data_IF_257740632310
#
_entry.id   IF_257740632310
#
_cell.length_a   1.000
_cell.length_b   1.000
_cell.length_c   1.000
_cell.angle_alpha   90.00
_cell.angle_beta   90.00
_cell.angle_gamma   90.00
#
_symmetry.space_group_name_H-M   'P 1'
#
loop_
_entity.id
_entity.type
_entity.pdbx_description
1 polymer ?
#
# COMPACT_ATOMS: atom_id res chain seq x y z
N UNK A 1 12.61 -7.64 3.39
CA UNK A 1 11.68 -9.26 3.31
C UNK A 1 12.46 -10.39 3.05
N UNK A 2 13.33 -10.23 2.48
CA UNK A 2 14.18 -11.23 2.07
C UNK A 2 13.25 -12.33 1.51
N UNK A 3 12.34 -12.06 0.17
CA UNK A 3 11.93 -12.95 -0.44
C UNK A 3 12.34 -14.07 -1.34
N UNK A 4 11.41 -14.98 -1.07
CA UNK A 4 11.89 -16.35 -1.52
C UNK A 4 10.97 -17.25 -2.20
N UNK A 5 11.12 -18.36 -3.05
CA UNK A 5 10.04 -19.04 -3.76
C UNK A 5 9.13 -19.43 -2.76
N UNK A 6 9.69 -20.06 -1.69
CA UNK A 6 9.00 -20.86 -0.64
C UNK A 6 7.84 -19.48 0.19
N UNK A 7 8.17 -18.09 -0.07
CA UNK A 7 7.24 -16.99 0.55
C UNK A 7 5.29 -17.37 0.21
N UNK A 8 4.61 -17.08 0.81
CA UNK A 8 3.42 -17.05 0.45
C UNK A 8 3.22 -15.38 0.78
N UNK A 9 2.74 -14.31 -0.16
CA UNK A 9 2.46 -13.07 0.52
C UNK A 9 1.24 -13.06 0.48
N UNK A 10 0.78 -11.83 1.19
CA UNK A 10 -0.34 -10.92 0.88
C UNK A 10 -0.01 -9.62 0.55
N UNK A 11 -0.50 -8.97 -0.43
CA UNK A 11 -0.60 -7.47 -0.89
C UNK A 11 -1.69 -7.08 -0.44
N UNK A 12 -2.19 -5.85 0.77
CA UNK A 12 -3.35 -5.53 1.06
C UNK A 12 -2.66 -3.88 0.08
N UNK A 13 -3.88 -3.67 -1.05
CA UNK A 13 -4.00 -2.67 -1.97
C UNK A 13 -2.88 -3.31 -3.04
N UNK A 14 -3.34 -3.99 -4.10
CA UNK A 14 -2.79 -4.02 -5.40
C UNK A 14 -2.16 -3.10 -6.18
N UNK A 15 -2.95 -1.66 -6.11
CA UNK A 15 -2.76 -0.86 -7.20
C UNK A 15 -2.95 -1.32 -8.33
N UNK A 16 -1.91 -0.66 -9.68
CA UNK A 16 -1.93 -1.21 -10.71
C UNK A 16 -0.84 -2.21 -10.72
N UNK A 17 -0.43 -3.32 -9.97
CA UNK A 17 0.30 -4.62 -9.87
C UNK A 17 1.91 -4.50 -9.50
N UNK A 18 1.89 -3.67 -9.56
CA UNK A 18 3.95 -2.86 -9.97
C UNK A 18 4.35 -4.16 -8.62
N UNK A 19 4.06 -4.33 -7.63
CA UNK A 19 4.72 -5.03 -6.33
C UNK A 19 4.14 -6.74 -6.86
N UNK A 20 3.03 -6.97 -6.54
CA UNK A 20 2.43 -8.67 -6.97
C UNK A 20 3.62 -8.87 -8.44
N UNK A 21 3.77 -8.26 -9.32
CA UNK A 21 4.07 -8.89 -10.85
C UNK A 21 5.49 -8.67 -10.68
N UNK A 22 6.70 -7.64 -9.92
CA UNK A 22 8.00 -7.76 -9.63
C UNK A 22 8.26 -8.73 -8.39
N UNK A 23 7.46 -9.20 -7.60
CA UNK A 23 7.74 -10.60 -6.57
C UNK A 23 8.12 -11.68 -7.03
N UNK A 24 6.68 -11.40 -7.79
CA UNK A 24 6.52 -13.07 -8.31
C UNK A 24 7.39 -13.38 -9.26
N UNK A 25 7.53 -12.51 -10.50
CA UNK A 25 8.61 -12.54 -11.66
C UNK A 25 10.24 -12.95 -10.98
N UNK A 26 10.87 -12.03 -10.07
CA UNK A 26 12.25 -11.79 -9.69
C UNK A 26 11.86 -13.01 -8.30
N UNK A 27 11.49 -13.13 -7.33
CA UNK A 27 11.24 -14.41 -6.57
C UNK A 27 10.91 -15.91 -6.68
N UNK A 28 9.96 -15.95 -7.51
CA UNK A 28 9.12 -16.62 -7.96
C UNK A 28 8.30 -17.28 -6.64
N UNK A 29 8.04 -16.33 -5.99
CA UNK A 29 6.80 -16.64 -4.51
C UNK A 29 5.89 -16.61 -4.79
N UNK A 30 4.83 -17.07 -4.17
CA UNK A 30 3.34 -17.21 -4.49
C UNK A 30 2.69 -15.76 -3.68
N UNK A 31 1.93 -14.69 -4.27
CA UNK A 31 1.21 -13.80 -3.83
C UNK A 31 -0.65 -13.41 -4.39
N UNK A 32 -0.85 -13.08 -2.92
CA UNK A 32 -2.40 -13.19 -2.99
C UNK A 32 -2.50 -11.71 -2.78
N UNK A 33 -2.88 -11.01 -3.64
CA UNK A 33 -3.35 -9.33 -3.45
C UNK A 33 -4.54 -8.95 -3.83
N UNK A 34 -4.99 -7.72 -3.09
CA UNK A 34 -6.45 -7.30 -2.72
C UNK A 34 -6.29 -6.12 -3.52
N UNK A 35 -7.57 -5.41 -4.20
CA UNK A 35 -8.05 -4.05 -4.41
C UNK A 35 -9.63 -4.62 -4.81
N UNK A 36 -10.38 -3.09 -4.19
CA UNK A 36 -11.49 -2.78 -3.66
C UNK A 36 -11.85 -2.29 -5.16
N UNK A 37 -10.99 -1.82 -6.25
CA UNK A 37 -11.15 -0.89 -7.41
C UNK A 37 -11.07 -1.92 -8.71
N UNK A 38 -12.55 -1.69 -9.10
CA UNK A 38 -12.65 -2.29 -10.41
C UNK A 38 -11.92 -2.35 -11.55
N UNK A 39 -11.16 -1.01 -11.62
CA UNK A 39 -10.54 -0.75 -12.80
C UNK A 39 -8.83 -1.22 -12.61
N UNK A 40 -8.78 -1.09 -11.45
CA UNK A 40 -7.49 -1.67 -10.77
C UNK A 40 -7.18 -3.27 -11.26
N UNK A 41 -8.44 -4.45 -10.45
CA UNK A 41 -8.84 -5.45 -10.60
C UNK A 41 -8.59 -6.00 -12.22
N UNK A 42 -9.26 -5.14 -13.07
CA UNK A 42 -9.40 -5.68 -14.87
C UNK A 42 -8.10 -5.78 -14.88
N UNK A 43 -7.53 -4.18 -14.74
CA UNK A 43 -6.50 -4.06 -15.42
C UNK A 43 -5.36 -4.99 -14.83
N UNK A 44 -4.95 -5.60 -13.73
CA UNK A 44 -3.97 -6.37 -13.27
C UNK A 44 -4.54 -8.04 -13.80
N UNK A 45 -5.48 -8.30 -13.65
CA UNK A 45 -5.82 -9.22 -14.01
C UNK A 45 -5.42 -9.49 -15.74
N UNK A 46 -5.13 -8.98 -16.42
CA UNK A 46 -4.95 -8.34 -17.65
C UNK A 46 -3.62 -8.48 -18.03
N UNK A 47 -3.04 -8.01 -16.96
CA UNK A 47 -1.39 -8.00 -17.21
C UNK A 47 -0.87 -9.78 -16.66
N UNK A 48 -1.65 -10.29 -15.00
CA UNK A 48 -1.17 -11.46 -14.74
C UNK A 48 -1.32 -12.48 -16.11
N UNK A 49 -2.16 -12.38 -17.11
CA UNK A 49 -2.47 -13.63 -18.05
C UNK A 49 -1.47 -13.06 -18.79
N UNK A 50 -1.21 -11.96 -19.42
CA UNK A 50 0.09 -11.69 -20.56
C UNK A 50 0.94 -11.82 -20.15
N UNK A 51 1.65 -11.87 -18.75
CA UNK A 51 2.96 -12.31 -18.09
C UNK A 51 3.00 -14.01 -17.76
N UNK A 52 1.53 -14.61 -17.61
CA UNK A 52 1.68 -16.32 -17.71
C UNK A 52 2.25 -16.29 -15.91
N UNK A 53 1.89 -15.49 -15.20
CA UNK A 53 1.60 -15.58 -13.83
C UNK A 53 0.62 -16.44 -12.77
N UNK A 54 -0.59 -16.45 -13.39
CA UNK A 54 -1.79 -16.98 -12.73
C UNK A 54 -1.41 -18.12 -11.74
N UNK A 55 -0.46 -18.77 -12.24
CA UNK A 55 -0.02 -19.77 -10.56
C UNK A 55 0.85 -19.36 -10.01
N UNK A 56 1.08 -17.72 -9.82
CA UNK A 56 1.64 -17.23 -8.74
C UNK A 56 0.81 -16.55 -7.96
N UNK A 57 0.25 -15.36 -9.28
CA UNK A 57 -0.76 -14.53 -8.69
C UNK A 57 -2.15 -15.01 -8.42
N UNK A 58 -2.58 -15.14 -7.01
CA UNK A 58 -4.30 -14.79 -6.71
C UNK A 58 -4.57 -13.28 -6.32
N UNK A 59 -5.05 -12.98 -7.49
CA UNK A 59 -6.07 -11.30 -7.60
C UNK A 59 -7.36 -11.66 -7.08
N UNK A 60 -7.77 -10.88 -5.48
CA UNK A 60 -8.78 -10.73 -5.03
C UNK A 60 -9.55 -9.53 -5.07
N UNK A 61 -10.58 -9.83 -5.27
CA UNK A 61 -11.58 -8.27 -5.22
C UNK A 61 -12.44 -7.77 -3.85
N UNK A 62 -11.82 -8.13 -3.04
CA UNK A 62 -11.90 -8.03 -1.52
C UNK A 62 -11.47 -6.78 -0.78
N UNK A 63 -12.34 -6.57 0.36
CA UNK A 63 -12.22 -5.86 1.12
C UNK A 63 -11.38 -6.24 2.10
N UNK A 64 -9.84 -5.44 2.23
CA UNK A 64 -8.82 -6.36 3.68
C UNK A 64 -9.69 -6.95 4.45
N UNK A 65 -10.26 -6.29 5.34
CA UNK A 65 -11.26 -6.86 6.21
C UNK A 65 -11.99 -8.06 6.32
N UNK A 66 -12.37 -8.78 5.11
CA UNK A 66 -12.76 -9.91 4.74
C UNK A 66 -11.71 -10.87 4.38
N UNK A 67 -10.23 -10.35 4.38
CA UNK A 67 -9.26 -11.26 3.73
C UNK A 67 -8.98 -12.50 4.98
N UNK A 68 -8.76 -13.88 4.59
CA UNK A 68 -8.77 -14.96 5.49
C UNK A 68 -7.38 -15.57 4.82
N UNK A 69 -6.88 -16.24 5.73
CA UNK A 69 -5.85 -17.06 5.51
C UNK A 69 -4.54 -16.87 6.63
N UNK A 70 -3.60 -17.51 5.87
CA UNK A 70 -2.14 -17.33 6.85
C UNK A 70 -0.54 -17.02 6.09
N UNK A 71 -0.10 -15.82 5.92
CA UNK A 71 1.24 -15.54 5.14
C UNK A 71 2.19 -15.30 5.76
N UNK A 72 3.48 -16.23 5.13
CA UNK A 72 4.37 -15.97 5.43
C UNK A 72 5.22 -13.97 5.71
N UNK A 73 4.85 -13.89 4.73
CA UNK A 73 4.98 -11.84 4.37
C UNK A 73 3.71 -11.24 4.36
N UNK A 74 3.44 -9.75 5.07
CA UNK A 74 2.59 -8.95 4.45
C UNK A 74 3.10 -7.74 3.66
N UNK A 75 2.51 -7.13 2.73
CA UNK A 75 3.50 -5.74 1.70
C UNK A 75 2.27 -4.56 2.04
N UNK A 76 2.18 -3.73 2.29
CA UNK A 76 1.49 -2.47 1.78
C UNK A 76 1.52 -1.86 1.57
N UNK A 77 1.54 -0.74 0.51
CA UNK A 77 2.66 0.11 -0.11
C UNK A 77 1.23 1.20 -0.68
N UNK A 78 1.47 2.46 0.48
CA UNK A 78 0.75 3.62 0.44
C UNK A 78 -0.85 3.44 0.17
N UNK A 79 -1.15 2.70 1.08
CA UNK A 79 -2.62 2.42 1.49
C UNK A 79 -3.25 2.98 2.33
N UNK A 80 -2.38 2.98 3.47
CA UNK A 80 -2.62 3.64 4.60
C UNK A 80 -3.53 4.72 4.86
N UNK A 81 -3.09 5.59 3.99
CA UNK A 81 -3.55 6.76 4.03
C UNK A 81 -4.95 7.06 3.85
N UNK A 82 -5.44 5.85 3.20
CA UNK A 82 -6.75 5.51 2.56
C UNK A 82 -7.75 4.47 3.48
N UNK A 83 -6.95 4.10 4.36
CA UNK A 83 -7.78 3.33 5.73
C UNK A 83 -8.44 4.35 6.65
N UNK A 84 -7.75 5.83 6.53
CA UNK A 84 -8.69 6.80 7.99
C UNK A 84 -8.82 6.34 9.16
N UNK A 85 -8.54 7.58 9.82
CA UNK A 85 -7.58 7.41 11.49
C UNK A 85 -8.43 6.26 11.78
N UNK A 86 -9.65 6.05 12.23
CA UNK A 86 -10.43 5.30 13.34
C UNK A 86 -10.76 3.64 12.72
N UNK A 87 -9.92 3.48 11.66
CA UNK A 87 -9.94 2.12 11.23
C UNK A 87 -8.39 1.60 11.58
N UNK A 88 -7.39 2.13 11.56
CA UNK A 88 -6.08 2.17 11.74
C UNK A 88 -5.72 0.82 12.46
N UNK A 89 -6.66 0.79 13.98
CA UNK A 89 -6.39 -0.30 14.30
C UNK A 89 -7.09 -1.49 13.94
N UNK A 90 -7.84 -1.67 13.31
CA UNK A 90 -8.82 -2.52 12.22
C UNK A 90 -7.54 -3.25 11.39
N UNK A 91 -7.09 -2.40 10.83
CA UNK A 91 -6.19 -2.34 9.96
C UNK A 91 -4.54 -3.35 10.53
N UNK A 92 -4.24 -2.94 11.79
CA UNK A 92 -3.20 -3.51 12.21
C UNK A 92 -3.62 -5.19 12.97
N UNK A 93 -4.82 -4.94 13.40
CA UNK A 93 -5.41 -6.13 13.99
C UNK A 93 -5.66 -7.10 13.01
N UNK A 94 -6.11 -7.03 11.74
CA UNK A 94 -6.03 -7.95 10.24
C UNK A 94 -4.78 -8.11 10.05
N UNK A 95 -4.09 -7.04 9.62
CA UNK A 95 -2.50 -7.41 9.38
C UNK A 95 -1.97 -8.35 10.65
N UNK A 96 -2.18 -8.51 11.47
CA UNK A 96 -1.33 -9.49 13.00
C UNK A 96 -2.24 -10.77 12.36
N UNK A 97 -3.26 -10.59 12.37
CA UNK A 97 -4.35 -12.03 12.17
C UNK A 97 -3.62 -12.68 10.49
N UNK A 98 -3.17 -12.43 9.51
CA UNK A 98 -2.98 -12.67 8.48
C UNK A 98 -1.30 -13.27 8.39
N UNK A 99 -0.88 -12.58 9.49
CA UNK A 99 0.59 -13.11 9.48
C UNK A 99 0.44 -14.66 10.14
N UNK A 100 1.46 -15.46 9.49
CA UNK A 100 2.09 -16.76 10.57
C UNK A 100 2.82 -16.08 11.64
N UNK A 101 2.94 -16.71 12.70
CA UNK A 101 4.00 -17.26 13.85
C UNK A 101 5.34 -16.49 13.12
N UNK A 102 6.13 -15.48 13.16
CA UNK A 102 7.44 -14.63 12.88
C UNK A 102 7.11 -14.49 11.21
N UNK A 103 6.20 -14.18 10.75
CA UNK A 103 6.00 -13.56 9.58
C UNK A 103 6.86 -12.10 9.83
N UNK A 104 6.74 -11.60 8.34
CA UNK A 104 7.15 -10.03 8.20
C UNK A 104 6.19 -9.30 7.64
N UNK A 105 6.08 -7.85 8.09
CA UNK A 105 5.18 -7.18 7.41
C UNK A 105 5.76 -5.95 6.84
N UNK A 106 6.05 -5.24 5.68
CA UNK A 106 6.44 -3.89 5.30
C UNK A 106 5.44 -3.43 4.76
N UNK A 107 5.48 -1.86 5.61
CA UNK A 107 4.32 -1.15 5.32
C UNK A 107 5.20 0.09 5.04
N UNK A 108 4.67 0.73 3.64
CA UNK A 108 5.09 1.81 2.75
C UNK A 108 4.02 3.37 2.90
N UNK A 109 4.09 4.31 3.63
CA UNK A 109 3.12 4.84 3.93
C UNK A 109 3.51 6.60 4.47
N UNK A 110 2.80 7.88 3.96
CA UNK A 110 3.12 9.12 4.72
C UNK A 110 2.77 9.25 6.00
N UNK A 111 3.62 9.52 6.33
CA UNK A 111 3.20 9.79 8.21
C UNK A 111 3.47 11.36 8.35
N UNK A 112 2.73 11.90 9.16
CA UNK A 112 2.87 13.18 9.79
C UNK A 112 3.88 13.52 11.17
N UNK A 113 4.04 14.46 11.20
CA UNK A 113 5.36 14.61 12.19
C UNK A 113 4.66 14.87 13.20
N UNK A 114 5.08 14.37 14.47
CA UNK A 114 4.07 14.18 16.10
C UNK A 114 3.78 15.47 16.62
N UNK A 115 4.65 16.74 16.21
CA UNK A 115 4.23 17.59 17.22
C UNK A 115 3.02 18.49 16.36
N UNK A 116 2.62 18.33 15.02
CA UNK A 116 1.28 18.49 14.61
C UNK A 116 0.17 17.43 14.54
N UNK A 117 0.62 16.89 14.90
CA UNK A 117 -0.58 15.65 14.38
C UNK A 117 -1.77 15.48 14.81
N UNK A 118 -2.05 15.77 16.09
CA UNK A 118 -3.87 16.46 16.60
C UNK A 118 -4.07 17.52 15.90
N UNK A 119 -3.34 18.39 15.86
CA UNK A 119 -3.81 19.77 14.80
C UNK A 119 -4.35 19.26 13.73
N UNK A 120 -3.17 17.97 12.94
CA UNK A 120 -3.90 17.76 11.37
C UNK A 120 -4.92 16.77 11.60
N UNK A 121 -5.22 15.79 12.38
CA UNK A 121 -6.45 15.39 12.77
C UNK A 121 -7.73 16.22 12.56
N UNK A 122 -7.79 17.53 13.16
CA UNK A 122 -8.83 18.48 13.24
C UNK A 122 -8.93 19.22 12.23
N UNK A 123 -7.89 19.81 11.43
CA UNK A 123 -7.90 20.16 10.15
C UNK A 123 -8.19 19.45 8.47
N UNK A 124 -9.34 20.61 8.30
CA UNK A 124 -9.29 20.31 6.33
C UNK A 124 -8.15 20.90 5.44
N UNK A 125 -7.48 20.36 5.36
CA UNK A 125 -6.82 21.26 3.89
C UNK A 125 -7.25 20.99 2.68
N UNK A 126 -6.20 21.26 1.72
CA UNK A 126 -6.88 21.37 0.19
C UNK A 126 -6.71 19.84 -0.29
N UNK A 127 -5.57 18.49 0.30
CA UNK A 127 -5.41 17.41 -0.30
C UNK A 127 -6.87 16.60 0.52
N UNK A 128 -6.72 17.06 1.89
CA UNK A 128 -7.98 15.74 2.31
C UNK A 128 -9.67 16.71 1.54
N UNK A 129 -9.82 17.66 1.20
CA UNK A 129 -10.83 18.22 0.65
C UNK A 129 -11.27 17.95 -0.90
N UNK A 130 -9.80 17.80 -1.23
CA UNK A 130 -10.27 17.97 -3.47
C UNK A 130 -9.47 16.56 -3.77
N UNK A 131 -8.63 16.29 -2.97
CA UNK A 131 -7.83 15.39 -3.67
C UNK A 131 -7.70 13.89 -2.94
N UNK A 132 -8.44 13.71 -1.47
CA UNK A 132 -8.15 12.61 -1.16
C UNK A 132 -9.33 12.51 -0.08
N UNK A 133 -10.66 12.32 -0.27
CA UNK A 133 -11.69 13.17 0.59
C UNK A 133 -11.64 11.69 2.01
N UNK A 134 -11.61 11.94 3.32
CA UNK A 134 -11.30 10.99 3.87
C UNK A 134 -10.25 10.47 3.92
N UNK A 135 -9.36 10.73 3.63
CA UNK A 135 -7.56 10.21 3.72
C UNK A 135 -7.01 11.22 4.65
N UNK A 136 -6.02 10.39 5.83
CA UNK A 136 -5.60 10.90 6.60
C UNK A 136 -3.77 10.41 6.85
N UNK A 137 -3.44 11.39 6.95
CA UNK A 137 -1.96 10.77 7.14
C UNK A 137 -1.83 10.26 8.72
N UNK A 138 -0.67 9.39 9.29
CA UNK A 138 -1.05 9.21 10.43
C UNK A 138 0.34 9.39 11.03
N UNK A 139 0.58 9.12 12.61
CA UNK A 139 1.67 9.33 13.01
C UNK A 139 2.74 8.22 13.35
N UNK A 140 3.84 8.04 13.26
CA UNK A 140 4.97 6.65 13.35
C UNK A 140 4.37 6.33 15.15
N UNK A 141 3.92 7.40 16.07
CA UNK A 141 4.12 7.11 17.67
C UNK A 141 2.62 6.71 17.51
N UNK A 142 1.53 6.83 16.71
CA UNK A 142 0.38 6.19 16.93
C UNK A 142 0.28 4.78 16.25
N UNK A 143 1.28 4.85 15.36
CA UNK A 143 1.37 3.56 14.45
C UNK A 143 1.45 2.48 15.87
N UNK A 144 2.71 3.03 16.54
CA UNK A 144 3.35 1.99 17.77
C UNK A 144 2.57 1.66 18.46
N UNK A 145 1.62 2.84 18.75
CA UNK A 145 0.57 2.43 20.39
C UNK A 145 -0.36 1.86 19.89
N UNK A 146 -1.17 1.93 18.59
CA UNK A 146 -1.86 0.74 17.99
C UNK A 146 -1.65 -0.57 17.63
N UNK A 147 0.08 -0.83 17.58
CA UNK A 147 0.75 -2.13 17.65
C UNK A 147 0.90 -2.58 19.01
N UNK A 148 1.36 -1.86 19.72
CA UNK A 148 1.37 -1.90 21.09
C UNK A 148 0.12 -2.52 22.15
N UNK A 149 -0.63 -2.35 21.58
CA UNK A 149 -2.44 -2.05 22.42
C UNK A 149 -3.36 -3.13 21.93
N UNK A 150 -2.61 -3.65 20.33
CA UNK A 150 -4.17 -4.41 20.09
C UNK A 150 -3.59 -5.68 18.98
N UNK A 151 -2.13 -5.75 19.12
CA UNK A 151 -1.39 -7.22 18.10
C UNK A 151 -0.21 -7.38 19.00
N UNK A 152 0.02 -8.57 18.48
CA UNK A 152 1.84 -9.18 18.87
C UNK A 152 2.32 -8.64 18.05
N UNK A 153 2.55 -7.74 17.00
CA UNK A 153 3.44 -7.00 16.37
C UNK A 153 4.26 -6.33 16.96
N UNK A 154 5.77 -6.44 16.38
CA UNK A 154 6.82 -5.09 16.57
C UNK A 154 7.69 -4.64 15.73
N UNK A 155 7.53 -3.52 16.43
CA UNK A 155 8.63 -2.76 15.20
C UNK A 155 10.19 -3.39 15.18
N UNK A 156 10.66 -3.36 14.17
CA UNK A 156 11.86 -4.35 13.71
C UNK A 156 12.85 -3.48 12.53
N UNK A 157 12.37 -2.66 12.43
CA UNK A 157 12.89 -1.76 11.08
C UNK A 157 12.03 -0.91 11.01
N UNK A 158 12.87 0.50 10.70
CA UNK A 158 11.90 2.00 10.03
C UNK A 158 13.20 2.81 9.82
N UNK A 159 13.02 3.62 8.20
CA UNK A 159 13.59 4.02 7.35
C UNK A 159 12.65 5.32 7.00
N UNK A 160 13.26 6.62 6.83
CA UNK A 160 12.60 7.47 6.29
C UNK A 160 13.32 7.36 4.99
N UNK A 161 12.74 7.23 3.81
CA UNK A 161 12.70 7.53 2.78
C UNK A 161 12.02 8.81 2.04
N UNK A 162 12.15 9.90 2.11
CA UNK A 162 11.27 11.25 2.41
C UNK A 162 12.23 11.43 0.89
N UNK A 163 13.77 11.54 1.33
CA UNK A 163 14.96 12.11 0.33
C UNK A 163 14.41 11.62 -1.32
N UNK A 164 14.14 10.46 -0.81
CA UNK A 164 14.09 9.51 -2.43
C UNK A 164 12.61 10.11 -3.10
N UNK A 165 11.52 10.49 -2.58
CA UNK A 165 10.45 10.94 -2.20
C UNK A 165 10.26 11.88 -3.93
N UNK A 166 10.91 13.35 -3.43
CA UNK A 166 11.40 14.43 -4.13
C UNK A 166 11.67 13.46 -5.92
N UNK A 167 12.48 12.67 -5.85
CA UNK A 167 12.73 12.20 -7.56
C UNK A 167 11.70 11.54 -8.29
N UNK A 168 10.68 10.86 -7.68
CA UNK A 168 9.53 10.12 -7.63
C UNK A 168 8.85 11.65 -8.47
N UNK A 169 8.71 12.11 -7.62
CA UNK A 169 7.73 13.26 -8.06
C UNK A 169 8.14 14.04 -9.10
N UNK A 170 9.72 13.89 -8.96
CA UNK A 170 10.05 14.88 -10.32
C UNK A 170 9.87 14.10 -11.61
N UNK A 171 9.71 12.48 -11.70
CA UNK A 171 9.83 11.79 -12.33
C UNK A 171 8.07 12.22 -12.85
N UNK A 172 7.30 11.62 -11.90
CA UNK A 172 5.80 12.06 -12.39
C UNK A 172 5.43 13.22 -12.96
N UNK A 173 5.86 14.21 -12.49
CA UNK A 173 5.91 15.53 -12.85
C UNK A 173 6.17 15.74 -14.56
N UNK A 174 7.61 15.33 -14.58
CA UNK A 174 8.08 14.91 -16.35
C UNK A 174 7.16 14.27 -17.08
N UNK A 175 6.48 13.16 -16.80
CA UNK A 175 5.75 12.36 -17.72
C UNK A 175 4.50 12.79 -17.97
N UNK A 176 3.72 13.90 -16.71
CA UNK A 176 2.95 14.47 -16.81
C UNK A 176 2.73 15.23 -18.26
N UNK A 177 3.28 16.39 -17.92
CA UNK A 177 4.24 17.62 -18.56
C UNK A 177 4.42 17.17 -20.08
N UNK A 178 4.87 15.66 -20.30
CA UNK A 178 5.21 15.02 -22.00
C UNK A 178 3.29 14.71 -21.79
N UNK A 179 2.67 13.98 -21.72
CA UNK A 179 1.53 13.54 -21.84
C UNK A 179 0.44 15.24 -22.38
N UNK A 180 0.61 16.12 -21.04
CA UNK A 180 -0.07 17.29 -21.57
C UNK A 180 0.51 17.67 -22.93
N UNK A 181 1.59 17.84 -23.30
CA UNK A 181 2.31 18.33 -24.78
C UNK A 181 0.88 17.49 -25.64
N UNK A 182 0.75 16.30 -25.78
CA UNK A 182 -0.33 15.49 -26.83
C UNK A 182 -1.69 15.92 -26.67
N UNK A 183 -2.20 15.97 -25.29
CA UNK A 183 -3.71 16.21 -25.13
C UNK A 183 -4.17 17.69 -24.78
N UNK A 184 -3.64 18.75 -24.85
CA UNK A 184 -4.05 20.18 -24.79
C UNK A 184 -4.38 20.42 -26.17
N UNK A 185 -5.38 20.67 -26.47
CA UNK A 185 -5.62 21.36 -27.49
C UNK A 185 -5.11 22.57 -28.01
N UNK A 186 -4.25 22.65 -29.20
CA UNK A 186 -3.59 23.39 -29.79
C UNK A 186 -4.27 25.05 -29.72
N UNK A 187 -3.30 25.75 -28.94
CA UNK A 187 -4.05 27.23 -28.70
C UNK A 187 -4.02 27.92 -30.20
N UNK A 188 -5.70 28.13 -30.87
CA UNK A 188 -5.47 28.94 -31.61
C UNK A 188 -5.64 29.96 -31.46
#
# INVERSE_FOLDING_TARGET
LDLTSDDHIIEIGTGWGSFALHAAKKYGCKITTTTISNRQHEYVSNLIKVEGLEEQITLLKDDYRSLNGQYDKLVSIEMIEAVGYNFIQNFFETCSRLLKPNGLMAIQGITYHEQGFENHLKSVDFIKKYIFPGSNLISVNHVLSVIKSYTDLSLVHLEDITKYYAETLKLWRNKYKDCLLYTSPSPR
#
